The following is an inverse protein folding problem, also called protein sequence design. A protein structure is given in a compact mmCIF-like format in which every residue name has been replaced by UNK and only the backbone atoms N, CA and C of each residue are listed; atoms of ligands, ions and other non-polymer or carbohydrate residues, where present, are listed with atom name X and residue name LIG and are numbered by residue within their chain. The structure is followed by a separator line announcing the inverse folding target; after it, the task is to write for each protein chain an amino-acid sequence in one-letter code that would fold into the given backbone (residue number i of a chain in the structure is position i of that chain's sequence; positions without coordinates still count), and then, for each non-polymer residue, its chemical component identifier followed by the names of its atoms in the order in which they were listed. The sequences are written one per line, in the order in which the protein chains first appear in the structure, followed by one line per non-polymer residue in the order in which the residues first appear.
data_IF_227848003083
#
_entry.id   IF_227848003083
#
_cell.length_a   1.000
_cell.length_b   1.000
_cell.length_c   1.000
_cell.angle_alpha   90.00
_cell.angle_beta   90.00
_cell.angle_gamma   90.00
#
_symmetry.space_group_name_H-M   'P 1'
#
loop_
_entity.id
_entity.type
_entity.pdbx_description
1 polymer ?
#
# COMPACT_ATOMS: atom_id res chain seq x y z
N UNK A 1 1.38 -8.80 3.78
CA UNK A 1 1.65 -8.16 4.87
C UNK A 1 0.22 -7.51 4.79
N UNK A 2 -0.46 -7.63 5.92
CA UNK A 2 -1.87 -6.83 6.10
C UNK A 2 -1.90 -6.97 7.89
N UNK A 3 -2.54 -6.16 8.26
CA UNK A 3 -2.90 -6.15 9.79
C UNK A 3 -4.64 -6.57 9.55
N UNK A 4 -5.50 -6.94 8.81
CA UNK A 4 -6.46 -7.74 8.59
C UNK A 4 -7.58 -6.34 8.60
N UNK A 5 -7.31 -5.07 8.00
CA UNK A 5 -7.68 -3.59 7.98
C UNK A 5 -7.72 -3.08 9.47
N UNK A 6 -7.06 -3.60 10.32
CA UNK A 6 -6.93 -2.72 11.41
C UNK A 6 -7.71 -3.77 12.65
N UNK A 7 -8.24 -5.34 12.36
CA UNK A 7 -9.57 -5.66 12.64
C UNK A 7 -8.70 -6.51 13.49
N UNK A 8 -7.52 -7.15 13.33
CA UNK A 8 -6.66 -8.31 14.58
C UNK A 8 -6.59 -8.10 15.53
N UNK A 9 -5.42 -6.88 15.98
CA UNK A 9 -4.62 -6.75 17.07
C UNK A 9 -4.97 -5.70 17.19
N UNK A 10 -5.47 -4.55 17.94
CA UNK A 10 -5.37 -3.30 18.91
C UNK A 10 -4.42 -2.83 18.40
N UNK A 11 -3.67 -1.34 18.19
CA UNK A 11 -2.21 -1.12 18.67
C UNK A 11 -1.29 -1.30 17.45
N UNK A 12 -1.70 -2.41 16.83
CA UNK A 12 -0.36 -2.61 15.88
C UNK A 12 -0.40 -1.98 14.56
N UNK A 13 1.29 -1.68 14.39
CA UNK A 13 1.49 -0.99 13.12
C UNK A 13 0.60 -1.17 11.64
N UNK A 14 0.39 0.30 10.90
CA UNK A 14 0.44 0.22 10.14
C UNK A 14 0.74 -1.08 9.19
N UNK A 15 -0.06 -1.16 8.08
CA UNK A 15 1.17 -2.39 7.09
C UNK A 15 2.29 -1.72 5.91
N UNK A 16 2.02 -0.68 5.96
CA UNK A 16 2.34 0.39 5.09
C UNK A 16 4.23 1.08 5.96
N UNK A 17 3.85 0.78 7.04
CA UNK A 17 5.32 1.25 7.92
C UNK A 17 6.20 0.03 8.24
N UNK A 18 5.73 -1.16 7.88
CA UNK A 18 6.07 -2.28 7.95
C UNK A 18 6.68 -2.73 6.90
N UNK A 19 6.02 -1.85 5.97
CA UNK A 19 6.60 -3.10 4.54
C UNK A 19 8.14 -2.97 4.24
N UNK A 20 9.02 -1.47 4.65
CA UNK A 20 10.21 -1.68 4.13
C UNK A 20 11.23 -3.09 4.38
N UNK A 21 10.87 -3.31 5.63
CA UNK A 21 11.66 -4.14 6.36
C UNK A 21 11.57 -5.32 6.30
N UNK A 22 10.13 -5.93 5.91
CA UNK A 22 9.64 -6.98 5.21
C UNK A 22 10.17 -6.88 3.66
N UNK A 23 10.21 -6.45 3.03
CA UNK A 23 10.62 -6.21 1.32
C UNK A 23 11.93 -6.36 1.50
N UNK A 24 12.78 -5.72 2.53
CA UNK A 24 14.27 -6.13 2.80
C UNK A 24 14.18 -7.33 3.19
N UNK A 25 14.16 -7.77 4.14
CA UNK A 25 14.00 -9.27 4.71
C UNK A 25 13.57 -10.34 3.50
N UNK A 26 12.16 -9.94 2.69
CA UNK A 26 12.32 -11.26 1.96
C UNK A 26 12.98 -10.96 0.57
N UNK A 27 13.77 -9.79 0.16
CA UNK A 27 14.41 -9.77 -1.19
C UNK A 27 13.39 -10.25 -2.45
N UNK A 28 13.93 -10.92 -3.75
CA UNK A 28 13.42 -11.26 -4.81
C UNK A 28 12.89 -12.49 -4.58
N UNK A 29 12.72 -13.05 -3.36
CA UNK A 29 12.30 -14.79 -3.04
C UNK A 29 10.90 -15.16 -3.98
N UNK A 30 10.36 -14.25 -3.29
CA UNK A 30 8.38 -14.22 -3.64
C UNK A 30 8.18 -12.93 -3.47
N UNK A 31 6.88 -12.60 -4.57
CA UNK A 31 6.07 -11.43 -4.63
C UNK A 31 5.54 -10.88 -3.06
N UNK A 32 5.36 -9.77 -3.02
CA UNK A 32 4.43 -9.20 -1.99
C UNK A 32 3.97 -8.15 -2.01
N UNK A 33 2.33 -9.11 -1.93
CA UNK A 33 1.15 -8.49 -1.51
C UNK A 33 1.01 -7.81 -0.33
N UNK A 34 0.98 -6.53 -0.36
CA UNK A 34 0.35 -5.50 0.80
C UNK A 34 -1.35 -5.20 0.80
N UNK A 35 -1.89 -5.77 1.58
CA UNK A 35 -3.20 -4.72 2.53
C UNK A 35 -3.32 -3.80 3.30
N UNK A 36 -4.64 -3.20 3.94
CA UNK A 36 -4.84 -2.56 4.85
C UNK A 36 -4.60 -0.87 4.44
N UNK A 37 -5.82 -0.17 4.15
CA UNK A 37 -5.52 1.01 4.14
C UNK A 37 -5.49 1.69 2.66
N UNK A 38 -5.26 0.88 1.64
CA UNK A 38 -5.62 1.44 0.79
C UNK A 38 -6.70 2.28 -0.12
N UNK A 39 -7.02 3.44 -0.72
CA UNK A 39 -7.94 4.73 -0.77
C UNK A 39 -7.87 5.01 -2.06
N UNK A 40 -6.85 5.42 -2.30
CA UNK A 40 -6.28 5.91 -3.42
C UNK A 40 -5.14 5.32 -4.54
N UNK A 41 -4.70 6.06 -5.85
CA UNK A 41 -3.91 5.37 -6.61
C UNK A 41 -2.47 5.75 -6.08
N UNK A 42 -2.76 6.83 -5.11
CA UNK A 42 -1.27 7.35 -4.47
C UNK A 42 -0.75 6.61 -3.56
N UNK A 43 -1.83 5.58 -2.46
CA UNK A 43 -1.60 4.71 -1.70
C UNK A 43 -0.79 3.31 -2.29
N UNK A 44 -1.16 3.04 -3.73
CA UNK A 44 -1.32 1.91 -4.59
C UNK A 44 0.78 2.50 -4.81
N UNK A 45 0.88 3.95 -5.30
CA UNK A 45 2.26 4.15 -5.96
C UNK A 45 2.68 4.22 -4.43
N UNK A 46 2.70 4.35 -3.67
CA UNK A 46 3.73 4.49 -2.11
C UNK A 46 3.95 2.83 -2.13
N UNK A 47 2.59 1.97 -1.97
CA UNK A 47 3.16 0.43 -1.53
C UNK A 47 4.29 -0.34 -2.72
N UNK A 48 3.91 0.33 -3.74
CA UNK A 48 4.70 -0.86 -4.81
C UNK A 48 6.13 0.05 -4.62
N UNK A 49 6.34 1.25 -4.34
CA UNK A 49 7.65 2.20 -4.44
C UNK A 49 8.29 1.72 -3.28
N UNK A 50 7.64 0.97 -1.91
CA UNK A 50 8.23 0.50 -0.63
C UNK A 50 8.17 -0.93 -1.08
N UNK A 51 8.33 -1.59 -1.90
CA UNK A 51 8.78 -2.65 -2.28
C UNK A 51 7.28 -3.78 -2.04
N UNK A 52 6.29 -3.38 -2.72
CA UNK A 52 5.20 -4.29 -2.75
C UNK A 52 4.51 -4.66 -4.20
N UNK A 53 4.85 -5.78 -4.94
CA UNK A 53 4.81 -6.04 -5.81
C UNK A 53 2.94 -5.71 -6.28
N UNK A 54 2.13 -6.55 -5.84
CA UNK A 54 0.64 -5.68 -5.84
C UNK A 54 -0.05 -5.10 -4.62
N UNK A 55 -1.05 -4.81 -4.46
CA UNK A 55 -2.36 -4.32 -2.94
C UNK A 55 -3.35 -4.76 -3.15
N UNK A 56 -3.90 -5.10 -2.26
CA UNK A 56 -5.41 -5.90 -1.64
C UNK A 56 -5.84 -4.62 -1.73
N UNK A 57 -7.99 -4.46 -2.00
CA UNK A 57 -8.85 -3.77 -1.77
C UNK A 57 -9.91 -4.35 -1.00
N UNK A 58 -10.03 -3.77 -0.12
CA UNK A 58 -11.17 -4.84 1.52
C UNK A 58 -12.35 -3.63 1.32
N UNK A 59 -12.38 -3.05 2.50
CA UNK A 59 -13.59 -2.16 2.60
C UNK A 59 -14.37 -1.25 1.36
N UNK A 60 -13.57 -0.73 0.70
CA UNK A 60 -14.05 -0.02 -0.86
C UNK A 60 -14.64 -0.89 -1.41
N UNK A 61 -14.31 -2.29 -1.94
CA UNK A 61 -15.32 -2.62 -2.71
C UNK A 61 -16.51 -2.94 -2.19
N UNK A 62 -16.53 -4.02 -0.79
CA UNK A 62 -17.63 -3.74 -0.35
C UNK A 62 -18.61 -2.96 0.09
N UNK A 63 -18.66 -1.01 0.23
CA UNK A 63 -19.05 -0.08 0.07
C UNK A 63 -19.67 -0.05 -1.25
N UNK A 64 -18.67 -0.30 -2.50
CA UNK A 64 -19.51 0.14 -3.52
C UNK A 64 -20.53 -1.13 -4.16
N UNK A 65 -20.19 -2.34 -3.68
CA UNK A 65 -20.96 -3.26 -4.16
C UNK A 65 -22.64 -2.75 -3.50
N UNK A 66 -22.36 -2.57 -1.96
CA UNK A 66 -23.64 -1.87 -1.12
C UNK A 66 -24.34 -0.81 -1.87
N UNK A 67 -23.77 0.53 -2.59
CA UNK A 67 -24.34 1.28 -3.32
C UNK A 67 -25.09 1.25 -4.76
N UNK A 68 -24.14 0.35 -5.17
CA UNK A 68 -24.39 0.11 -6.52
C UNK A 68 -24.00 -1.08 -7.35
N UNK A 69 -23.89 -2.20 -6.65
CA UNK A 69 -23.65 -3.16 -6.90
C UNK A 69 -22.53 -3.58 -7.73
N UNK A 70 -22.51 -4.67 -8.33
CA UNK A 70 -21.00 -4.59 -9.71
C UNK A 70 -20.51 -3.90 -10.56
N UNK A 71 -21.57 -2.90 -11.13
CA UNK A 71 -21.11 -1.91 -11.75
C UNK A 71 -20.44 -0.53 -11.02
N UNK A 72 -20.99 -0.42 -9.49
CA UNK A 72 -19.89 0.44 -9.06
C UNK A 72 -18.85 -0.19 -8.57
N UNK A 73 -18.37 -1.71 -8.25
CA UNK A 73 -17.29 -1.91 -7.45
C UNK A 73 -16.81 -1.70 -8.94
N UNK A 74 -16.59 -1.81 -10.24
CA UNK A 74 -16.07 -1.28 -11.71
C UNK A 74 -15.68 0.07 -11.93
N UNK A 75 -16.69 0.59 -11.34
CA UNK A 75 -16.29 2.01 -11.11
C UNK A 75 -15.51 2.37 -10.25
N UNK A 76 -15.32 1.86 -8.80
CA UNK A 76 -14.18 2.00 -7.95
C UNK A 76 -12.72 1.94 -8.61
N UNK A 77 -12.79 0.07 -9.25
CA UNK A 77 -11.32 -0.12 -9.94
C UNK A 77 -11.11 1.02 -10.75
N UNK A 78 -11.70 1.43 -11.54
CA UNK A 78 -11.47 2.91 -12.64
C UNK A 78 -10.87 3.52 -12.10
N UNK A 79 -11.62 3.71 -10.99
CA UNK A 79 -11.39 5.16 -10.45
C UNK A 79 -9.40 4.83 -10.02
N UNK A 80 -9.21 3.99 -9.00
CA UNK A 80 -8.14 3.90 -8.39
C UNK A 80 -7.20 3.28 -9.50
N UNK A 81 -7.68 2.71 -10.98
CA UNK A 81 -6.28 2.43 -11.48
C UNK A 81 -6.16 4.28 -12.25
N UNK A 82 -7.20 5.38 -12.72
CA UNK A 82 -6.81 6.33 -13.13
C UNK A 82 -5.65 7.03 -12.18
N UNK A 83 -6.29 7.33 -10.86
CA UNK A 83 -5.29 8.26 -9.99
C UNK A 83 -4.29 7.31 -10.11
N UNK A 84 -3.95 5.81 -10.32
CA UNK A 84 -2.84 5.46 -10.23
C UNK A 84 -1.92 5.95 -11.54
N UNK A 85 -2.72 5.81 -12.50
CA UNK A 85 -2.26 6.21 -13.88
C UNK A 85 -1.72 7.62 -13.57
N UNK A 86 -2.68 9.01 -13.19
CA UNK A 86 -2.37 9.91 -12.84
C UNK A 86 -0.89 10.41 -12.07
N UNK A 87 -0.96 9.72 -10.72
CA UNK A 87 0.33 9.70 -9.95
C UNK A 87 1.54 9.20 -10.27
N UNK A 88 1.51 8.33 -11.20
CA UNK A 88 2.47 7.57 -12.52
C UNK A 88 3.02 8.88 -13.07
N UNK A 89 2.35 9.51 -13.80
CA UNK A 89 2.44 10.86 -15.07
C UNK A 89 2.91 11.61 -14.09
N UNK A 90 2.57 12.04 -12.83
CA UNK A 90 3.18 13.08 -12.32
C UNK A 90 4.91 13.28 -11.59
N UNK A 91 4.60 11.98 -11.21
CA UNK A 91 5.96 10.99 -10.68
C UNK A 91 6.69 10.62 -12.11
N UNK A 92 6.70 10.85 -13.21
CA UNK A 92 7.65 10.11 -13.90
C UNK A 92 7.77 9.48 -14.39
N UNK A 93 6.71 8.26 -13.84
CA UNK A 93 6.83 6.85 -14.19
C UNK A 93 6.30 6.39 -15.38
N UNK A 94 6.88 5.63 -16.47
CA UNK A 94 5.88 5.56 -18.06
C UNK A 94 5.65 4.28 -17.38
N UNK A 95 5.88 2.99 -16.62
CA UNK A 95 5.65 1.98 -16.57
C UNK A 95 5.99 1.60 -14.78
N UNK A 96 4.95 0.71 -14.68
CA UNK A 96 5.20 0.06 -12.73
C UNK A 96 6.01 -0.18 -12.62
N UNK A 97 7.47 -0.88 -13.38
CA UNK A 97 8.72 -0.72 -13.28
C UNK A 97 9.54 0.20 -13.25
N UNK A 98 8.99 1.60 -13.48
CA UNK A 98 9.55 2.89 -13.27
C UNK A 98 9.27 2.86 -11.59
N UNK A 99 8.53 2.43 -11.10
CA UNK A 99 8.14 2.32 -9.68
C UNK A 99 9.10 2.77 -8.73
N UNK A 100 10.19 3.58 -8.17
CA UNK A 100 10.94 2.87 -7.19
C UNK A 100 11.13 3.87 -5.75
N UNK A 101 11.61 3.15 -4.81
CA UNK A 101 11.94 3.58 -3.66
C UNK A 101 12.06 5.35 -3.80
N UNK A 102 12.46 5.82 -4.61
CA UNK A 102 13.05 7.04 -5.23
C UNK A 102 11.96 8.39 -5.26
N UNK A 103 10.58 7.94 -5.93
CA UNK A 103 9.74 8.84 -6.19
C UNK A 103 8.38 8.81 -4.57
N UNK A 104 9.18 8.14 -3.15
CA UNK A 104 8.82 8.53 -2.51
C UNK A 104 9.80 8.99 -0.88
N UNK A 105 9.24 9.84 -0.12
CA UNK A 105 9.85 10.28 0.84
C UNK A 105 8.87 10.08 2.24
N UNK A 106 9.57 10.01 3.37
CA UNK A 106 8.75 9.79 5.00
C UNK A 106 8.10 11.27 5.08
N UNK A 107 7.50 11.41 5.58
CA UNK A 107 7.47 12.82 6.60
C UNK A 107 8.12 13.17 7.39
N UNK A 108 9.20 13.68 7.79
CA UNK A 108 10.37 14.27 8.48
C UNK A 108 9.69 13.93 10.30
N UNK A 109 8.28 14.27 10.11
CA UNK A 109 7.33 14.49 11.34
C UNK A 109 6.09 13.77 11.27
N UNK A 110 6.19 12.86 10.02
CA UNK A 110 5.01 11.85 10.00
C UNK A 110 5.09 10.76 11.26
N UNK A 111 3.78 10.48 12.01
CA UNK A 111 3.95 9.86 13.01
C UNK A 111 4.60 8.47 13.07
N UNK A 112 5.95 7.97 13.86
CA UNK A 112 5.97 6.76 14.26
C UNK A 112 7.83 6.97 13.83
N UNK A 113 8.76 7.14 15.37
CA UNK A 113 9.90 6.66 15.57
C UNK A 113 9.84 5.60 15.08
N UNK A 114 10.20 5.55 13.87
CA UNK A 114 10.68 3.68 13.85
C UNK A 114 11.87 3.83 14.00
N UNK A 115 12.69 4.02 15.16
CA UNK A 115 13.63 3.22 15.45
C UNK A 115 13.51 2.03 15.57
N UNK A 116 14.30 1.74 14.39
CA UNK A 116 15.08 0.10 14.69
C UNK A 116 14.43 -0.57 15.40
N UNK A 117 13.25 -1.09 15.41
CA UNK A 117 12.61 -1.75 16.50
C UNK A 117 13.72 -2.86 17.10
N UNK A 118 14.95 -2.53 18.06
CA UNK A 118 15.47 -3.61 18.83
C UNK A 118 14.94 -4.91 18.88
N UNK A 119 15.02 -6.24 18.28
CA UNK A 119 14.63 -6.99 18.23
C UNK A 119 14.43 -7.78 19.54
N UNK A 120 13.38 -7.35 20.63
CA UNK A 120 13.33 -8.18 21.77
C UNK A 120 13.53 -9.37 21.82
N UNK A 121 14.76 -9.69 22.28
CA UNK A 121 15.14 -11.08 22.25
C UNK A 121 13.95 -11.89 23.24
N UNK A 122 13.76 -12.63 22.52
CA UNK A 122 12.73 -13.35 23.14
C UNK A 122 14.20 -14.75 23.40
#
# INVERSE_FOLDING_TARGET
ISNHGGRALDGCLASIDVLPEIAEAVGDRVPILLDGGIRRGTDVLKALALGATCVGIGKPMFFALAVGGEDAVFHVLSMLKTELESAMALCGARTVQDITEQLVTRHPHGGGHVGRYMRAKL
#
